data_IF_488863317058
#
_entry.id   IF_488863317058
#
_cell.length_a   1.000
_cell.length_b   1.000
_cell.length_c   1.000
_cell.angle_alpha   90.00
_cell.angle_beta   90.00
_cell.angle_gamma   90.00
#
_symmetry.space_group_name_H-M   'P 1'
#
loop_
_entity.id
_entity.type
_entity.pdbx_description
1 polymer ?
#
# COMPACT_ATOMS: atom_id res chain seq x y z
N UNK A 1 -53.65 -33.43 -23.55
CA UNK A 1 -51.96 -33.82 -23.53
C UNK A 1 -51.40 -33.01 -22.65
N UNK A 2 -50.75 -33.08 -21.18
CA UNK A 2 -50.51 -32.25 -20.37
C UNK A 2 -48.42 -32.75 -21.09
N UNK A 3 -48.35 -31.09 -21.51
CA UNK A 3 -47.15 -30.98 -21.10
C UNK A 3 -46.28 -30.26 -19.69
N UNK A 4 -46.17 -30.94 -19.00
CA UNK A 4 -45.58 -30.26 -17.97
C UNK A 4 -44.62 -29.44 -18.32
N UNK A 5 -44.25 -28.47 -18.24
CA UNK A 5 -43.50 -27.37 -18.38
C UNK A 5 -42.48 -27.29 -17.47
N UNK A 6 -41.89 -28.37 -16.45
CA UNK A 6 -41.53 -28.48 -15.60
C UNK A 6 -39.85 -27.71 -16.13
N UNK A 7 -39.36 -26.24 -16.10
CA UNK A 7 -38.23 -25.61 -15.47
C UNK A 7 -38.59 -24.76 -14.45
N UNK A 8 -38.29 -24.91 -13.34
CA UNK A 8 -37.80 -23.94 -12.40
C UNK A 8 -36.16 -23.95 -12.69
N UNK A 9 -35.52 -23.21 -13.32
CA UNK A 9 -34.43 -22.50 -13.40
C UNK A 9 -34.76 -21.17 -12.37
N UNK A 10 -34.17 -21.96 -10.87
CA UNK A 10 -33.83 -20.89 -10.12
C UNK A 10 -32.67 -20.30 -10.65
N UNK A 11 -32.57 -18.95 -11.67
CA UNK A 11 -31.59 -18.33 -11.88
C UNK A 11 -30.60 -17.72 -11.15
N UNK A 12 -30.63 -18.28 -10.05
CA UNK A 12 -29.66 -17.63 -8.64
C UNK A 12 -28.39 -18.36 -8.39
N UNK A 13 -27.95 -19.75 -9.66
CA UNK A 13 -27.13 -20.02 -9.12
C UNK A 13 -26.20 -19.09 -9.96
N UNK A 14 -25.62 -17.87 -8.82
CA UNK A 14 -24.00 -17.90 -8.78
C UNK A 14 -23.92 -16.45 -9.64
N UNK A 15 -24.61 -15.48 -9.44
CA UNK A 15 -23.81 -13.79 -9.20
C UNK A 15 -22.83 -13.53 -8.44
N UNK A 16 -21.40 -13.50 -9.21
CA UNK A 16 -20.66 -13.21 -8.29
C UNK A 16 -20.97 -11.74 -7.46
N UNK A 17 -20.79 -11.54 -6.25
CA UNK A 17 -21.21 -10.20 -5.25
C UNK A 17 -20.44 -9.33 -5.77
N UNK A 18 -20.98 -7.79 -6.10
CA UNK A 18 -20.14 -6.55 -6.24
C UNK A 18 -18.73 -6.83 -5.58
N UNK A 19 -18.57 -6.81 -4.16
CA UNK A 19 -17.66 -6.80 -3.35
C UNK A 19 -16.47 -7.75 -3.48
N UNK A 20 -17.00 -9.32 -3.77
CA UNK A 20 -16.09 -9.82 -4.28
C UNK A 20 -15.64 -9.64 -6.06
N UNK A 21 -16.18 -8.99 -6.94
CA UNK A 21 -15.93 -9.18 -7.75
C UNK A 21 -14.86 -7.75 -8.04
N UNK A 22 -14.86 -6.62 -6.84
CA UNK A 22 -14.09 -5.85 -6.26
C UNK A 22 -12.67 -6.12 -6.30
N UNK A 23 -13.11 -7.38 -5.25
CA UNK A 23 -11.65 -7.68 -4.67
C UNK A 23 -10.77 -8.79 -5.54
N UNK A 24 -12.07 -9.91 -6.23
CA UNK A 24 -11.19 -9.83 -7.10
C UNK A 24 -10.46 -9.19 -8.71
N UNK A 25 -10.80 -7.77 -8.71
CA UNK A 25 -10.38 -7.09 -9.61
C UNK A 25 -8.82 -6.10 -9.12
N UNK A 26 -8.37 -6.39 -7.47
CA UNK A 26 -7.90 -5.58 -7.07
C UNK A 26 -6.74 -6.66 -6.09
N UNK A 27 -7.10 -8.03 -6.47
CA UNK A 27 -6.47 -9.46 -6.30
C UNK A 27 -4.46 -8.77 -6.31
N UNK A 28 -4.59 -8.50 -7.66
CA UNK A 28 -3.00 -8.29 -7.84
C UNK A 28 -2.69 -6.84 -7.55
N UNK A 29 -3.59 -5.66 -7.16
CA UNK A 29 -3.33 -3.94 -6.61
C UNK A 29 -2.53 -4.74 -5.36
N UNK A 30 -1.13 -3.96 -5.52
CA UNK A 30 -0.10 -3.67 -4.42
C UNK A 30 -0.87 -2.30 -3.90
N UNK A 31 -1.32 -2.25 -2.62
CA UNK A 31 -1.77 -1.24 -1.83
C UNK A 31 -1.04 -0.58 -0.68
N UNK A 32 0.31 -1.20 -0.09
CA UNK A 32 1.09 -1.73 0.41
C UNK A 32 2.13 -1.09 0.67
N UNK A 33 3.34 -0.36 1.42
CA UNK A 33 4.43 -0.28 0.79
C UNK A 33 5.25 -1.90 1.38
N UNK A 34 6.18 -1.81 0.24
CA UNK A 34 7.25 -3.23 0.53
C UNK A 34 8.26 -2.83 0.14
N UNK A 35 9.01 -3.62 1.30
CA UNK A 35 10.73 -3.49 1.17
C UNK A 35 11.14 -3.65 -0.04
N UNK A 36 11.85 -2.64 -0.22
CA UNK A 36 12.67 -2.48 -1.68
C UNK A 36 12.07 -1.80 -2.95
N UNK A 37 10.73 -1.56 -2.79
CA UNK A 37 10.17 -0.97 -3.56
C UNK A 37 10.15 1.15 -3.49
N UNK A 38 9.34 1.31 -4.39
CA UNK A 38 8.93 2.73 -4.13
C UNK A 38 7.84 3.62 -3.55
N UNK A 39 7.58 4.55 -2.81
CA UNK A 39 6.37 4.86 -2.36
C UNK A 39 6.70 6.92 -2.60
N UNK A 40 6.16 7.68 -2.38
CA UNK A 40 5.31 8.88 -2.23
C UNK A 40 5.26 9.39 -1.20
N UNK A 41 6.32 10.11 -0.10
CA UNK A 41 5.57 10.79 0.66
C UNK A 41 4.55 12.18 0.16
N UNK A 42 3.42 11.77 0.56
CA UNK A 42 2.35 12.50 0.42
C UNK A 42 2.09 14.21 1.04
N UNK A 43 2.82 14.10 2.13
CA UNK A 43 3.46 15.50 2.87
C UNK A 43 4.38 16.53 1.61
N UNK A 44 5.57 15.76 1.28
CA UNK A 44 6.45 16.64 0.96
C UNK A 44 5.93 16.20 -1.07
N UNK A 45 5.93 15.45 -1.32
CA UNK A 45 5.35 14.77 -2.50
C UNK A 45 6.59 14.47 -3.51
N UNK A 46 7.70 14.08 -1.92
CA UNK A 46 9.30 13.50 -3.00
C UNK A 46 8.83 11.75 -2.80
N UNK A 47 10.14 11.31 -3.67
CA UNK A 47 10.00 10.22 -3.78
C UNK A 47 10.87 9.17 -2.64
N UNK A 48 9.95 7.91 -2.27
CA UNK A 48 11.41 7.45 -1.12
C UNK A 48 11.43 5.77 -1.94
N UNK A 49 12.68 5.49 -1.11
CA UNK A 49 13.11 4.27 -1.48
C UNK A 49 12.43 3.78 -0.25
N UNK A 50 11.78 2.65 -0.07
CA UNK A 50 11.44 1.76 0.97
C UNK A 50 12.30 0.70 1.24
N UNK A 51 12.89 0.48 3.03
CA UNK A 51 14.40 -0.28 3.12
C UNK A 51 13.54 -1.45 3.88
N UNK A 52 12.53 -0.87 5.07
CA UNK A 52 12.37 -2.44 5.54
C UNK A 52 10.88 -1.49 6.30
N UNK A 53 10.14 -2.44 6.73
CA UNK A 53 8.81 -1.97 7.64
C UNK A 53 9.58 -2.29 8.97
N UNK A 54 9.35 -1.60 9.80
CA UNK A 54 9.93 -1.35 11.46
C UNK A 54 9.15 -1.61 12.43
N UNK A 55 7.70 -1.41 12.32
CA UNK A 55 6.80 -2.25 12.88
C UNK A 55 5.26 -2.37 12.16
N UNK A 56 4.27 -2.95 12.90
CA UNK A 56 3.15 -3.20 12.18
C UNK A 56 1.74 -2.10 13.31
N UNK A 57 2.51 -1.47 13.44
CA UNK A 57 1.32 -0.58 14.04
C UNK A 57 2.04 1.08 14.75
N UNK A 58 1.82 1.98 14.51
CA UNK A 58 2.82 3.26 15.27
C UNK A 58 2.46 3.17 17.04
N UNK A 59 1.71 1.97 17.61
CA UNK A 59 2.30 1.62 19.30
C UNK A 59 3.31 1.19 18.81
N UNK A 60 3.40 -0.12 18.40
CA UNK A 60 4.92 -0.58 19.04
C UNK A 60 6.14 0.00 18.10
N UNK A 61 5.94 1.02 17.19
CA UNK A 61 6.53 1.64 17.13
C UNK A 61 7.07 2.88 18.19
N UNK A 62 6.21 3.20 18.75
CA UNK A 62 6.62 4.20 19.87
C UNK A 62 7.05 3.69 21.24
N UNK A 63 6.81 2.03 20.92
CA UNK A 63 7.33 1.25 22.52
C UNK A 63 8.16 1.28 22.54
N UNK A 64 9.34 0.98 20.39
CA UNK A 64 10.47 0.27 20.81
C UNK A 64 11.48 2.21 20.43
N UNK A 65 11.09 2.88 19.99
CA UNK A 65 12.22 4.03 19.71
C UNK A 65 11.63 5.60 20.80
N UNK A 66 11.17 5.17 21.56
CA UNK A 66 9.96 6.52 22.65
C UNK A 66 10.20 7.78 21.52
N UNK A 67 9.52 7.52 20.41
CA UNK A 67 9.29 8.28 19.37
C UNK A 67 7.60 8.28 18.56
N UNK A 68 6.95 9.73 18.98
CA UNK A 68 5.20 9.34 18.71
C UNK A 68 5.26 9.76 17.05
N UNK A 69 5.10 8.96 16.13
CA UNK A 69 5.28 8.87 14.63
C UNK A 69 3.85 9.94 14.02
N UNK A 70 2.72 9.39 14.86
CA UNK A 70 1.52 9.57 14.45
C UNK A 70 1.23 11.20 15.05
N UNK A 71 2.24 11.94 15.78
CA UNK A 71 1.76 13.25 15.95
C UNK A 71 3.01 14.34 15.25
N UNK A 72 4.09 13.60 14.51
CA UNK A 72 4.74 14.08 14.14
C UNK A 72 4.92 14.65 12.52
N UNK A 73 4.86 15.78 12.45
CA UNK A 73 4.54 16.35 11.08
C UNK A 73 3.02 16.31 10.57
N UNK A 74 1.96 16.41 11.58
CA UNK A 74 0.77 15.79 10.55
C UNK A 74 0.27 16.89 9.29
N UNK A 75 -0.55 16.18 8.34
CA UNK A 75 -1.54 17.13 7.71
C UNK A 75 -2.44 16.97 7.99
N UNK A 76 -3.15 18.13 7.44
CA UNK A 76 -4.59 17.84 8.17
C UNK A 76 -5.73 17.34 7.21
N UNK A 77 -5.21 16.76 5.56
CA UNK A 77 -6.19 16.05 4.75
C UNK A 77 -5.40 14.24 4.75
N UNK A 78 -4.50 14.17 5.66
CA UNK A 78 -3.61 12.49 5.39
C UNK A 78 -3.71 12.29 6.92
N UNK A 79 -5.11 11.41 7.32
CA UNK A 79 -4.93 11.44 8.54
C UNK A 79 -4.16 9.87 8.78
N UNK A 80 -3.25 9.66 9.66
CA UNK A 80 -2.32 8.88 10.35
C UNK A 80 -3.62 8.46 11.54
N UNK A 81 -3.51 6.89 11.66
CA UNK A 81 -4.19 6.17 12.12
C UNK A 81 -3.03 5.32 13.31
N UNK A 82 -3.45 5.30 14.19
CA UNK A 82 -2.73 4.76 15.44
C UNK A 82 -2.38 3.29 15.01
N UNK A 83 -3.08 2.75 14.14
CA UNK A 83 -3.09 1.17 13.55
C UNK A 83 -2.24 1.04 12.49
N UNK A 84 -1.54 2.07 11.87
CA UNK A 84 -0.58 2.41 10.48
C UNK A 84 0.54 1.65 11.05
N UNK A 85 1.24 0.91 10.06
CA UNK A 85 2.41 0.19 10.06
C UNK A 85 3.30 1.70 10.17
N UNK A 86 4.44 1.06 10.66
CA UNK A 86 5.70 1.93 10.44
C UNK A 86 6.64 1.50 9.47
N UNK A 87 7.12 2.76 8.60
CA UNK A 87 8.31 1.98 7.29
C UNK A 87 9.52 3.14 7.13
N UNK A 88 10.61 2.38 7.13
CA UNK A 88 11.70 3.15 7.19
C UNK A 88 12.61 3.29 5.89
N UNK A 89 12.29 4.58 5.32
CA UNK A 89 12.53 4.77 3.90
C UNK A 89 13.93 5.59 3.81
N UNK A 90 14.38 6.08 2.70
CA UNK A 90 15.18 7.15 2.11
C UNK A 90 14.68 8.35 0.92
N UNK A 91 14.68 9.16 1.08
CA UNK A 91 14.77 10.17 -0.05
C UNK A 91 15.52 9.61 -1.03
N UNK A 92 15.21 9.25 -2.24
CA UNK A 92 15.64 9.13 -3.27
C UNK A 92 16.89 10.03 -4.22
N UNK A 93 16.28 11.03 -3.78
CA UNK A 93 16.92 12.25 -4.24
C UNK A 93 18.98 12.10 -3.30
N UNK A 94 18.55 11.81 -2.18
CA UNK A 94 19.85 11.69 -1.73
C UNK A 94 20.76 10.23 -1.78
N UNK A 95 20.52 9.49 -2.71
CA UNK A 95 20.61 8.39 -3.42
C UNK A 95 21.37 8.44 -4.39
N UNK A 96 22.79 8.71 -4.51
CA UNK A 96 23.16 8.26 -6.07
C UNK A 96 23.83 7.07 -6.19
N UNK A 97 23.61 6.83 -7.50
CA UNK A 97 24.10 5.27 -8.53
C UNK A 97 25.28 5.05 -7.91
N UNK A 98 26.23 5.87 -7.89
CA UNK A 98 27.37 5.64 -7.52
C UNK A 98 28.06 5.68 -6.16
N UNK A 99 26.94 5.41 -5.31
CA UNK A 99 27.16 5.58 -3.73
C UNK A 99 26.14 4.71 -3.39
N UNK A 100 25.79 3.59 -3.67
CA UNK A 100 24.97 2.22 -3.31
C UNK A 100 25.82 1.54 -2.37
N UNK A 101 27.09 1.68 -2.24
CA UNK A 101 27.80 0.79 -1.37
C UNK A 101 27.50 1.83 -0.24
N UNK A 102 27.32 2.81 -0.16
CA UNK A 102 27.30 4.17 1.52
C UNK A 102 26.08 3.86 2.01
N UNK A 103 24.86 3.22 1.26
CA UNK A 103 23.59 3.20 1.66
C UNK A 103 23.44 2.94 3.17
N UNK A 104 24.08 2.23 3.49
CA UNK A 104 23.94 1.91 5.06
C UNK A 104 24.07 2.76 6.00
N UNK A 105 25.17 3.77 5.20
CA UNK A 105 25.71 4.96 6.40
C UNK A 105 24.90 6.18 5.85
N UNK A 106 23.78 6.42 4.95
CA UNK A 106 22.78 7.06 4.80
C UNK A 106 21.57 7.50 5.93
N UNK A 107 21.13 8.31 5.66
CA UNK A 107 20.31 8.98 7.04
C UNK A 107 18.88 8.72 6.11
N UNK A 108 18.06 7.38 7.62
CA UNK A 108 16.75 7.00 6.74
C UNK A 108 16.06 7.74 7.90
N UNK A 109 14.58 7.59 7.76
CA UNK A 109 13.59 7.90 8.14
C UNK A 109 12.11 7.13 8.23
N UNK A 110 11.59 6.92 9.71
CA UNK A 110 10.60 6.30 9.69
C UNK A 110 9.57 7.00 8.45
N UNK A 111 7.91 6.56 8.57
CA UNK A 111 6.84 7.26 7.92
C UNK A 111 6.43 6.39 8.30
N UNK A 112 4.85 6.76 8.73
CA UNK A 112 3.24 6.27 8.60
C UNK A 112 2.71 5.76 7.08
N UNK A 113 2.55 4.58 7.24
CA UNK A 113 1.81 3.74 6.70
C UNK A 113 0.65 4.68 5.56
N UNK A 114 -0.45 5.47 6.22
CA UNK A 114 -1.54 6.67 6.13
C UNK A 114 -0.74 7.95 5.54
N UNK A 115 0.79 8.01 5.11
CA UNK A 115 1.38 8.98 4.78
C UNK A 115 2.19 8.70 3.33
N UNK A 116 1.94 7.52 3.08
CA UNK A 116 3.02 7.23 1.63
C UNK A 116 1.39 6.50 0.94
N UNK A 117 1.52 7.00 -0.75
CA UNK A 117 2.21 6.56 -1.65
C UNK A 117 2.46 5.10 -2.13
N UNK A 118 1.52 4.41 -2.81
CA UNK A 118 2.54 3.36 -3.24
C UNK A 118 2.92 3.32 -4.41
N UNK A 119 3.78 3.31 -4.82
CA UNK A 119 4.42 2.95 -6.49
C UNK A 119 4.64 2.01 -7.17
N UNK A 120 3.52 1.05 -7.30
CA UNK A 120 3.47 -0.23 -8.01
C UNK A 120 3.82 -0.32 -9.16
N UNK A 121 5.59 -0.16 -9.56
CA UNK A 121 6.69 -0.14 -10.74
C UNK A 121 6.40 -1.05 -11.45
N UNK A 122 6.10 -2.43 -11.07
CA UNK A 122 5.45 -3.27 -11.80
C UNK A 122 4.32 -3.29 -12.05
N UNK A 123 3.70 -2.49 -11.31
CA UNK A 123 1.88 -2.48 -12.36
C UNK A 123 2.17 -1.45 -13.45
N UNK A 124 2.91 -0.51 -13.65
CA UNK A 124 3.05 0.39 -14.42
C UNK A 124 3.65 -0.23 -16.02
N UNK A 125 4.21 -1.60 -16.17
CA UNK A 125 4.58 -2.52 -16.75
C UNK A 125 3.39 -3.54 -17.55
N UNK A 126 2.52 -3.78 -16.51
CA UNK A 126 1.49 -4.83 -16.93
C UNK A 126 0.69 -3.92 -17.60
N UNK A 127 0.24 -5.20 -18.70
CA UNK A 127 -0.53 -4.99 -20.25
C UNK A 127 -2.09 -5.35 -19.78
N UNK A 128 -2.04 -4.18 -18.80
CA UNK A 128 -3.88 -4.21 -18.25
C UNK A 128 -4.02 -3.42 -16.92
N UNK A 129 -4.91 -2.42 -17.17
CA UNK A 129 -5.24 -1.89 -15.67
C UNK A 129 -6.07 -2.53 -14.64
N UNK A 130 -6.21 -1.86 -13.81
CA UNK A 130 -7.53 -2.94 -12.72
C UNK A 130 -8.51 -2.93 -13.74
N UNK A 131 -8.90 -4.14 -13.86
CA UNK A 131 -10.60 -4.23 -14.75
C UNK A 131 -11.59 -4.00 -14.66
N UNK A 132 -12.30 -3.56 -15.17
CA UNK A 132 -13.96 -3.19 -15.54
C UNK A 132 -14.31 -4.39 -14.06
N UNK A 133 -14.98 -3.60 -13.30
CA UNK A 133 -16.06 -4.27 -11.80
C UNK A 133 -17.20 -4.81 -12.39
#
# INVERSE_FOLDING_TARGET
>A
MSEQGAIDADFDDAEISYEQRVANALEDVRTEPVPGSLAIDLVTRQLLFVRAKVADTLGEYYEQENFDLATYGPHPWLPVDVDDAAYECYYINDLSLDGLDDLADLKDYAFPAGRLAVVGVEQAWAEGGVGDV
#
